data_IF_910227933703
#
_entry.id   IF_910227933703
#
_cell.length_a   1.000
_cell.length_b   1.000
_cell.length_c   1.000
_cell.angle_alpha   90.00
_cell.angle_beta   90.00
_cell.angle_gamma   90.00
#
_symmetry.space_group_name_H-M   'P 1'
#
loop_
_entity.id
_entity.type
_entity.pdbx_description
1 polymer ?
#
# COMPACT_ATOMS: atom_id res chain seq x y z
N UNK A 1 1.61 -17.50 3.10
CA UNK A 1 2.49 -16.94 1.65
C UNK A 1 3.82 -17.05 1.74
N UNK A 2 4.45 -17.20 0.81
CA UNK A 2 6.21 -17.22 0.87
C UNK A 2 6.63 -15.98 1.02
N UNK A 3 7.45 -15.54 1.88
CA UNK A 3 8.04 -13.86 1.90
C UNK A 3 9.15 -13.61 1.19
N UNK A 4 8.87 -12.89 -0.11
CA UNK A 4 9.89 -12.62 -1.08
C UNK A 4 11.52 -12.04 -0.38
N UNK A 5 10.49 -11.12 0.51
CA UNK A 5 11.51 -10.36 0.88
C UNK A 5 11.56 -10.21 2.62
N UNK A 6 12.14 -10.15 3.03
CA UNK A 6 12.43 -10.08 5.04
C UNK A 6 12.39 -8.58 5.77
N UNK A 7 12.65 -7.39 4.58
CA UNK A 7 12.69 -6.17 4.84
C UNK A 7 11.49 -5.60 4.74
N UNK A 8 11.37 -4.15 5.23
CA UNK A 8 10.37 -3.37 5.29
C UNK A 8 10.65 -2.03 4.80
N UNK A 9 9.82 -1.10 4.13
CA UNK A 9 10.42 0.73 3.97
C UNK A 9 9.97 1.15 5.06
N UNK A 10 10.43 1.54 6.27
CA UNK A 10 9.88 2.19 7.20
C UNK A 10 9.36 3.89 6.44
N UNK A 11 8.68 4.27 7.35
CA UNK A 11 8.14 5.49 7.44
C UNK A 11 9.36 6.61 6.97
N UNK A 12 10.02 7.17 5.90
CA UNK A 12 10.72 8.27 5.65
C UNK A 12 10.26 9.78 5.18
N UNK A 13 10.69 10.55 5.44
CA UNK A 13 10.10 12.04 5.01
C UNK A 13 9.15 11.98 3.87
N UNK A 14 8.14 12.85 3.84
CA UNK A 14 6.47 12.94 3.60
C UNK A 14 6.80 12.44 2.14
N UNK A 15 7.76 13.31 1.33
CA UNK A 15 7.67 13.59 -0.26
C UNK A 15 8.55 12.18 -0.85
N UNK A 16 9.83 11.48 0.19
CA UNK A 16 10.15 10.38 -0.07
C UNK A 16 9.75 8.67 -0.56
N UNK A 17 8.55 8.86 0.51
CA UNK A 17 7.72 7.32 0.17
C UNK A 17 6.36 7.32 -0.04
N UNK A 18 5.94 8.74 -0.62
CA UNK A 18 4.63 8.91 -1.05
C UNK A 18 4.13 8.11 -2.10
N UNK A 19 5.11 7.40 -3.23
CA UNK A 19 5.02 7.04 -4.24
C UNK A 19 5.79 5.53 -4.32
N UNK A 20 6.04 5.24 -3.03
CA UNK A 20 6.90 3.62 -2.88
C UNK A 20 6.03 2.15 -2.94
N UNK A 21 4.67 2.56 -3.46
CA UNK A 21 3.65 1.75 -3.23
C UNK A 21 3.87 1.06 -4.96
N UNK A 22 3.74 2.05 -5.56
CA UNK A 22 3.38 2.17 -7.36
C UNK A 22 5.53 1.40 -7.47
N UNK A 23 6.43 1.75 -7.01
CA UNK A 23 7.69 1.77 -7.21
C UNK A 23 8.18 0.08 -7.08
N UNK A 24 7.82 -0.65 -5.73
CA UNK A 24 8.30 -1.35 -5.22
C UNK A 24 7.10 -2.71 -4.84
N UNK A 25 5.95 -2.32 -4.67
CA UNK A 25 5.07 -3.33 -4.36
C UNK A 25 5.04 -4.88 -5.29
N UNK A 26 5.14 -3.95 -6.66
CA UNK A 26 5.27 -5.46 -7.62
C UNK A 26 6.10 -6.59 -7.30
N UNK A 27 7.36 -6.29 -6.79
CA UNK A 27 8.26 -7.54 -6.52
C UNK A 27 7.57 -7.75 -4.89
N UNK A 28 6.67 -7.70 -3.97
CA UNK A 28 6.53 -8.15 -2.60
C UNK A 28 7.24 -7.38 -1.89
N UNK A 29 7.76 -5.89 -2.08
CA UNK A 29 8.37 -5.40 -0.69
C UNK A 29 7.51 -4.40 0.10
N UNK A 30 6.55 -4.92 1.17
CA UNK A 30 5.61 -4.03 1.88
C UNK A 30 6.87 -2.43 2.07
N UNK A 31 5.57 -1.30 1.86
CA UNK A 31 5.03 -0.28 2.01
C UNK A 31 4.56 0.87 2.99
N UNK A 32 4.95 1.77 3.39
CA UNK A 32 4.07 2.39 4.42
C UNK A 32 3.46 3.94 3.47
N UNK A 33 2.49 4.86 3.45
CA UNK A 33 2.88 5.75 3.04
C UNK A 33 2.27 6.42 4.28
N UNK A 34 2.57 8.09 4.43
CA UNK A 34 2.13 9.06 5.51
C UNK A 34 1.06 9.79 5.03
N UNK A 35 -0.11 9.79 5.58
CA UNK A 35 -1.46 10.40 5.31
C UNK A 35 -1.45 12.32 6.15
N UNK A 36 0.19 12.55 6.36
CA UNK A 36 -0.40 13.69 7.15
C UNK A 36 -0.57 14.80 6.27
N UNK A 37 -0.27 14.88 5.31
CA UNK A 37 -0.25 16.00 4.08
C UNK A 37 -1.11 15.50 3.32
N UNK A 38 -2.00 16.22 3.05
CA UNK A 38 -3.20 15.95 1.88
C UNK A 38 -3.19 17.00 0.89
N UNK A 39 -2.83 17.94 1.00
CA UNK A 39 -1.99 18.83 -0.36
C UNK A 39 -0.78 18.31 -1.24
N UNK A 40 0.02 17.61 -0.26
CA UNK A 40 0.87 16.92 -1.14
C UNK A 40 0.19 15.80 -1.94
N UNK A 41 -0.25 14.61 -1.07
CA UNK A 41 -1.70 13.92 -1.51
C UNK A 41 -2.30 13.97 -3.32
N UNK A 42 -2.72 15.31 -2.69
CA UNK A 42 -3.12 15.75 -3.89
C UNK A 42 -2.78 16.12 -4.91
N UNK A 43 -1.76 16.99 -4.86
CA UNK A 43 -0.94 17.20 -6.03
C UNK A 43 0.11 15.86 -6.44
N UNK A 44 0.33 14.80 -5.96
CA UNK A 44 0.91 13.59 -6.25
C UNK A 44 0.14 12.87 -7.43
N UNK A 45 -1.66 12.96 -6.70
CA UNK A 45 -2.52 12.58 -7.41
C UNK A 45 -2.72 12.88 -8.84
N UNK A 46 -2.96 14.31 -8.49
CA UNK A 46 -2.92 15.22 -10.13
C UNK A 46 -1.42 14.63 -11.23
N UNK A 47 -0.26 14.52 -10.43
CA UNK A 47 0.71 14.02 -11.62
C UNK A 47 0.39 13.06 -11.88
N UNK A 48 0.21 12.11 -11.17
CA UNK A 48 -0.10 10.52 -11.91
C UNK A 48 -1.22 10.36 -12.21
N UNK A 49 -2.66 11.28 -11.99
CA UNK A 49 -3.60 10.55 -12.78
C UNK A 49 -3.32 11.24 -14.44
N UNK A 50 -2.55 12.48 -14.64
CA UNK A 50 -2.18 12.85 -15.65
C UNK A 50 -1.29 12.23 -16.59
N UNK A 51 -0.38 11.64 -15.56
CA UNK A 51 0.68 10.75 -16.65
C UNK A 51 0.51 9.28 -16.92
N UNK A 52 -1.02 8.88 -16.38
CA UNK A 52 -1.81 7.16 -16.65
C UNK A 52 -2.89 7.86 -17.52
N UNK A 53 -3.13 9.06 -17.83
CA UNK A 53 -4.62 9.06 -18.58
C UNK A 53 -5.48 9.05 -17.45
N UNK A 54 -5.50 8.42 -16.51
CA UNK A 54 -6.61 8.42 -15.70
C UNK A 54 -7.46 9.88 -15.40
N UNK A 55 -8.65 9.93 -15.25
CA UNK A 55 -9.83 11.08 -14.71
C UNK A 55 -9.50 11.42 -13.55
N UNK A 56 -9.46 12.73 -14.09
CA UNK A 56 -9.01 13.87 -12.66
C UNK A 56 -9.98 14.69 -12.17
N UNK A 57 -10.72 15.04 -11.29
CA UNK A 57 -11.13 16.56 -10.47
C UNK A 57 -10.56 16.99 -9.28
N UNK A 58 -10.37 17.93 -9.65
CA UNK A 58 -9.61 18.66 -8.24
C UNK A 58 -10.21 18.56 -7.17
N UNK A 59 -9.97 18.02 -5.97
CA UNK A 59 -10.34 18.35 -4.79
C UNK A 59 -10.36 19.33 -3.97
N UNK A 60 -11.36 20.32 -4.04
CA UNK A 60 -10.41 22.23 -3.16
C UNK A 60 -10.98 21.95 -1.75
N UNK A 61 -10.29 22.69 -1.50
CA UNK A 61 -10.74 23.08 -0.08
C UNK A 61 -11.91 23.78 0.78
N UNK A 62 -13.00 24.15 -0.68
CA UNK A 62 -14.51 25.01 -0.43
C UNK A 62 -15.56 23.73 -0.81
N UNK A 63 -14.75 21.75 -0.47
CA UNK A 63 -15.56 21.25 -0.80
C UNK A 63 -15.53 20.47 0.49
N UNK A 64 -17.02 19.98 1.06
CA UNK A 64 -17.24 19.21 2.10
C UNK A 64 -16.22 18.07 2.51
N UNK A 65 -15.39 17.77 3.61
CA UNK A 65 -14.67 16.49 4.22
C UNK A 65 -13.64 16.19 2.91
N UNK A 66 -13.33 17.85 2.57
CA UNK A 66 -11.71 17.80 1.15
C UNK A 66 -11.31 16.81 1.80
N UNK A 67 -9.94 17.14 2.36
CA UNK A 67 -9.24 16.22 3.07
C UNK A 67 -9.39 14.61 3.40
N UNK A 68 -10.58 14.00 3.56
CA UNK A 68 -10.85 12.70 3.56
C UNK A 68 -10.95 12.26 1.71
N UNK A 69 -11.84 12.99 0.80
CA UNK A 69 -11.68 12.77 -0.36
C UNK A 69 -10.73 12.67 -1.20
N UNK A 70 -9.70 13.49 -0.64
CA UNK A 70 -8.24 13.63 -1.21
C UNK A 70 -7.48 12.48 -0.60
N UNK A 71 -7.67 12.03 0.41
CA UNK A 71 -6.51 10.62 1.07
C UNK A 71 -6.99 9.66 0.34
N UNK A 72 -9.01 9.56 0.51
CA UNK A 72 -9.77 8.09 0.04
C UNK A 72 -9.03 8.15 -1.59
N UNK A 73 -8.99 9.23 -2.38
CA UNK A 73 -9.32 9.03 -4.15
C UNK A 73 -7.69 8.59 -4.06
N UNK A 74 -6.24 9.12 -3.28
CA UNK A 74 -4.96 8.77 -3.65
C UNK A 74 -4.91 7.55 -3.59
N UNK A 75 -5.23 6.79 -2.36
CA UNK A 75 -4.92 5.55 -1.82
C UNK A 75 -5.70 4.94 -3.14
N UNK A 76 -6.83 4.85 -3.51
CA UNK A 76 -7.48 4.12 -4.37
C UNK A 76 -6.85 4.20 -6.12
N UNK A 77 -6.72 5.45 -6.00
CA UNK A 77 -5.21 5.82 -7.28
C UNK A 77 -4.31 4.80 -7.34
N UNK A 78 -3.79 4.50 -5.94
CA UNK A 78 -2.11 4.19 -5.78
C UNK A 78 -2.34 2.49 -6.00
N UNK A 79 -3.67 1.62 -5.25
CA UNK A 79 -4.06 0.64 -4.82
C UNK A 79 -4.51 0.67 -6.11
N UNK A 80 -4.89 0.89 -7.67
CA UNK A 80 -5.26 0.45 -9.06
C UNK A 80 -4.31 0.59 -9.56
N UNK A 81 -2.92 1.54 -9.63
CA UNK A 81 -1.82 1.53 -10.34
C UNK A 81 -0.91 0.27 -9.87
N UNK A 82 -0.94 0.26 -8.37
CA UNK A 82 -0.06 -1.22 -8.07
C UNK A 82 -0.59 -2.38 -8.11
N UNK A 83 -1.81 -2.72 -8.18
CA UNK A 83 -2.33 -3.71 -8.86
C UNK A 83 -2.53 -3.93 -10.23
N UNK A 84 -2.08 -2.96 -11.55
CA UNK A 84 -1.64 -2.86 -12.71
C UNK A 84 -0.48 -3.19 -13.03
N UNK A 85 0.51 -2.70 -12.12
CA UNK A 85 1.84 -2.95 -11.85
C UNK A 85 2.21 -4.31 -11.43
N UNK A 86 1.94 -4.85 -10.76
CA UNK A 86 1.36 -6.02 -10.16
C UNK A 86 1.14 -7.09 -11.27
N UNK A 87 0.27 -7.27 -11.95
CA UNK A 87 -0.33 -7.74 -13.00
C UNK A 87 0.24 -7.74 -14.60
N UNK A 88 1.17 -6.83 -14.45
CA UNK A 88 2.25 -6.47 -16.00
C UNK A 88 3.28 -7.32 -15.41
N UNK A 89 4.25 -7.29 -14.31
CA UNK A 89 5.33 -7.61 -13.78
C UNK A 89 5.25 -9.09 -13.77
N UNK A 90 3.84 -10.04 -13.16
CA UNK A 90 3.46 -11.26 -13.20
C UNK A 90 3.87 -11.28 -14.89
N UNK A 91 2.91 -11.49 -15.82
CA UNK A 91 2.71 -11.91 -16.88
C UNK A 91 4.45 -11.19 -17.74
N UNK A 92 5.67 -10.70 -17.38
CA UNK A 92 6.72 -10.50 -18.06
C UNK A 92 7.49 -11.10 -17.27
N UNK A 93 7.89 -11.81 -16.20
CA UNK A 93 8.53 -12.80 -15.78
C UNK A 93 8.32 -14.41 -16.04
N UNK A 94 6.93 -14.18 -16.55
CA UNK A 94 6.39 -15.54 -17.22
C UNK A 94 6.47 -15.62 -18.74
N UNK A 95 7.28 -14.72 -19.48
CA UNK A 95 7.27 -15.29 -20.53
C UNK A 95 8.09 -16.22 -21.34
N UNK A 96 9.42 -16.28 -20.44
CA UNK A 96 10.60 -17.02 -21.26
C UNK A 96 10.57 -17.56 -20.02
N UNK A 97 11.55 -18.55 -19.91
CA UNK A 97 12.29 -19.63 -19.34
C UNK A 97 13.43 -18.76 -18.51
N UNK A 98 13.91 -18.24 -19.45
CA UNK A 98 15.04 -17.10 -19.01
C UNK A 98 14.90 -15.69 -17.86
N UNK A 99 13.31 -15.22 -18.82
CA UNK A 99 12.84 -13.94 -17.36
C UNK A 99 12.78 -14.67 -16.42
N UNK A 100 12.17 -16.17 -15.97
CA UNK A 100 12.08 -16.37 -14.66
C UNK A 100 13.50 -17.22 -13.64
N UNK A 101 14.34 -17.49 -14.89
CA UNK A 101 15.56 -17.80 -14.29
C UNK A 101 16.25 -16.59 -13.55
N UNK A 102 16.61 -15.76 -14.84
CA UNK A 102 16.73 -13.76 -13.88
C UNK A 102 16.50 -13.56 -12.74
N UNK A 103 15.10 -13.36 -13.05
CA UNK A 103 13.96 -12.98 -11.77
C UNK A 103 14.54 -13.71 -10.17
N UNK A 104 14.50 -14.91 -10.35
CA UNK A 104 15.69 -15.94 -9.02
C UNK A 104 16.68 -15.63 -9.03
N UNK A 105 17.96 -15.86 -10.02
CA UNK A 105 19.17 -14.87 -9.79
C UNK A 105 19.39 -13.94 -8.92
N UNK A 106 18.59 -12.98 -8.93
CA UNK A 106 18.56 -11.45 -8.48
C UNK A 106 17.98 -11.65 -7.01
N UNK A 107 17.05 -12.38 -6.54
CA UNK A 107 16.37 -12.95 -5.42
C UNK A 107 17.71 -13.12 -4.36
N UNK A 108 18.27 -12.85 -3.25
CA UNK A 108 18.44 -13.05 -2.20
C UNK A 108 18.55 -14.97 -1.93
N UNK A 109 19.63 -15.77 -1.62
CA UNK A 109 19.45 -16.99 -1.35
C UNK A 109 18.96 -16.90 0.14
N UNK A 110 18.42 -16.20 1.25
CA UNK A 110 17.69 -16.01 2.13
C UNK A 110 16.08 -16.16 1.76
N UNK A 111 15.35 -15.66 0.71
CA UNK A 111 14.39 -16.18 0.45
C UNK A 111 13.35 -16.89 0.26
N UNK A 112 12.73 -17.52 0.84
CA UNK A 112 11.70 -18.11 1.18
C UNK A 112 11.43 -18.72 -0.09
N UNK A 113 10.66 -17.36 -1.42
CA UNK A 113 10.55 -17.98 -2.83
C UNK A 113 11.52 -18.44 -3.31
N UNK A 114 12.83 -18.86 -3.33
CA UNK A 114 13.93 -18.40 -3.72
C UNK A 114 13.98 -20.13 -3.69
N UNK A 115 14.27 -20.74 -2.60
CA UNK A 115 14.33 -21.93 -1.68
C UNK A 115 13.09 -22.99 -2.29
N UNK A 116 11.99 -22.35 -1.86
CA UNK A 116 10.71 -23.44 -2.69
C UNK A 116 11.06 -23.52 -4.75
N UNK A 117 11.17 -22.57 -4.82
CA UNK A 117 11.58 -22.48 -6.47
C UNK A 117 12.41 -23.61 -7.05
N UNK A 118 13.83 -23.36 -5.90
CA UNK A 118 14.65 -24.48 -6.48
C UNK A 118 13.93 -25.81 -6.07
N UNK A 119 14.02 -26.12 -4.98
CA UNK A 119 13.07 -27.82 -4.85
C UNK A 119 12.18 -28.00 -5.51
N UNK A 120 10.96 -27.17 -6.35
CA UNK A 120 10.25 -27.16 -7.75
C UNK A 120 10.63 -27.62 -8.94
N UNK A 121 11.96 -26.49 -9.03
CA UNK A 121 12.63 -27.04 -10.28
C UNK A 121 13.51 -28.45 -10.23
N UNK A 122 14.22 -28.41 -9.16
CA UNK A 122 14.88 -29.78 -9.11
C UNK A 122 15.29 -31.00 -9.94
N UNK A 123 13.98 -31.51 -10.20
CA UNK A 123 14.09 -32.81 -10.31
C UNK A 123 13.93 -32.35 -12.44
N UNK A 124 12.91 -31.32 -12.80
CA UNK A 124 12.65 -31.52 -14.15
C UNK A 124 12.06 -30.18 -14.62
N UNK A 125 12.71 -29.04 -15.48
CA UNK A 125 11.93 -27.52 -15.41
C UNK A 125 10.97 -27.76 -16.35
N UNK A 126 9.53 -27.45 -16.23
CA UNK A 126 8.49 -27.33 -16.80
C UNK A 126 8.32 -25.96 -16.75
N UNK A 127 7.96 -25.20 -17.63
CA UNK A 127 7.47 -23.73 -17.64
C UNK A 127 6.40 -23.37 -17.61
N UNK A 128 5.82 -24.44 -17.85
CA UNK A 128 4.27 -24.17 -17.63
C UNK A 128 3.69 -24.39 -16.03
N UNK A 129 4.20 -25.40 -15.55
CA UNK A 129 4.43 -26.01 -14.48
C UNK A 129 4.67 -24.71 -13.28
N UNK A 130 5.85 -24.03 -13.85
CA UNK A 130 6.73 -23.55 -13.24
C UNK A 130 5.68 -22.27 -12.90
N UNK A 131 5.58 -21.95 -14.04
CA UNK A 131 4.63 -20.35 -14.30
C UNK A 131 3.39 -20.48 -13.20
N UNK A 132 2.43 -21.76 -13.26
CA UNK A 132 1.13 -21.68 -12.59
C UNK A 132 1.70 -21.68 -11.35
N UNK A 133 2.82 -22.16 -10.56
CA UNK A 133 3.22 -22.42 -9.05
C UNK A 133 3.60 -20.86 -9.10
N UNK A 134 4.20 -19.83 -10.06
CA UNK A 134 4.33 -18.51 -9.50
C UNK A 134 3.37 -18.19 -9.59
N UNK A 135 2.02 -17.72 -10.33
CA UNK A 135 0.75 -17.35 -10.24
C UNK A 135 0.34 -17.55 -8.63
N UNK A 136 0.46 -18.53 -7.95
CA UNK A 136 -0.08 -18.99 -6.95
C UNK A 136 1.17 -18.84 -5.44
N UNK A 137 2.00 -18.34 -5.72
CA UNK A 137 3.04 -18.46 -4.55
C UNK A 137 3.98 -16.53 -4.84
N UNK A 138 3.21 -16.26 -5.60
CA UNK A 138 4.30 -14.70 -6.08
C UNK A 138 2.63 -13.60 -5.01
N UNK A 139 3.34 -12.74 -4.35
CA UNK A 139 2.58 -12.06 -3.67
C UNK A 139 2.42 -10.48 -4.13
N UNK A 140 1.92 -9.62 -4.11
CA UNK A 140 2.39 -8.12 -4.27
C UNK A 140 2.79 -7.45 -2.39
N UNK A 141 3.54 -6.45 -2.39
CA UNK A 141 3.52 -6.35 -1.44
C UNK A 141 2.75 -5.44 -0.77
N UNK A 142 2.66 -5.53 0.71
CA UNK A 142 1.31 -4.23 1.49
C UNK A 142 1.42 -3.09 1.10
N UNK A 143 0.28 -2.26 0.92
CA UNK A 143 0.65 -0.84 1.25
C UNK A 143 -0.04 -0.60 2.44
N UNK A 144 0.46 -0.24 3.34
CA UNK A 144 -0.02 0.36 4.77
C UNK A 144 0.06 1.26 4.79
N UNK A 145 -0.35 2.27 5.96
CA UNK A 145 -0.78 3.99 6.14
C UNK A 145 -0.44 4.08 7.46
N UNK A 146 0.66 5.03 7.18
CA UNK A 146 0.61 5.84 8.64
C UNK A 146 -0.29 7.39 9.12
N UNK A 147 -0.83 7.05 10.32
CA UNK A 147 -1.93 7.70 10.24
C UNK A 147 -1.38 8.33 11.57
N UNK A 148 0.02 9.47 10.84
CA UNK A 148 0.47 10.11 12.55
C UNK A 148 -0.82 11.32 13.26
N UNK A 149 -1.07 11.26 13.93
CA UNK A 149 -2.32 12.29 14.63
C UNK A 149 -1.73 13.45 15.36
N UNK A 150 -0.50 13.96 14.60
CA UNK A 150 -0.24 15.14 15.14
C UNK A 150 -0.23 16.56 14.23
N UNK A 151 -1.12 16.45 13.68
CA UNK A 151 -1.51 17.69 12.77
C UNK A 151 -2.82 17.65 12.05
N UNK A 152 -4.19 17.66 13.49
CA UNK A 152 -5.16 18.29 12.97
C UNK A 152 -5.37 20.14 13.75
N UNK A 153 -5.57 21.08 12.93
CA UNK A 153 -5.82 22.65 13.19
C UNK A 153 -7.23 22.02 13.77
N UNK A 154 -7.97 22.81 14.87
CA UNK A 154 -9.30 22.27 15.09
C UNK A 154 -10.19 23.35 14.02
N UNK A 155 -11.08 22.83 13.37
CA UNK A 155 -11.98 23.49 12.70
C UNK A 155 -12.76 23.89 13.78
N UNK A 156 -12.54 25.10 13.94
CA UNK A 156 -13.77 25.76 15.38
C UNK A 156 -14.70 26.25 14.43
N UNK A 157 -15.66 25.61 13.45
CA UNK A 157 -17.02 26.19 13.07
C UNK A 157 -17.59 27.04 14.61
N UNK A 158 -17.64 28.28 14.18
CA UNK A 158 -18.74 28.69 15.86
C UNK A 158 -19.94 28.19 15.81
N UNK A 159 -19.92 27.71 17.31
CA UNK A 159 -21.63 27.21 17.31
C UNK A 159 -21.19 25.54 17.62
N UNK A 160 -21.15 24.95 18.70
CA UNK A 160 -21.27 23.28 19.05
C UNK A 160 -20.27 22.51 18.96
N UNK A 161 -19.60 22.24 20.07
CA UNK A 161 -18.40 21.70 20.24
C UNK A 161 -18.63 20.03 19.12
N UNK A 162 -18.05 20.10 18.46
CA UNK A 162 -17.65 18.52 18.21
C UNK A 162 -16.31 18.58 18.21
N UNK A 163 -15.59 17.41 18.62
CA UNK A 163 -14.59 16.90 19.18
C UNK A 163 -14.36 15.79 17.80
N UNK A 164 -14.13 16.74 16.56
CA UNK A 164 -13.56 16.04 15.37
C UNK A 164 -12.21 15.04 15.17
N UNK A 165 -11.36 14.83 16.20
CA UNK A 165 -10.35 14.33 15.58
C UNK A 165 -10.76 12.58 15.86
N UNK A 166 -11.12 12.21 16.85
CA UNK A 166 -11.83 10.89 16.91
C UNK A 166 -12.80 10.48 15.78
N UNK A 167 -14.02 10.87 15.67
CA UNK A 167 -15.12 11.25 14.67
C UNK A 167 -14.54 11.00 12.96
N UNK A 168 -13.44 11.91 12.88
CA UNK A 168 -13.28 11.57 11.15
C UNK A 168 -12.28 9.91 11.30
N UNK A 169 -11.33 9.90 12.53
CA UNK A 169 -11.04 8.12 12.58
C UNK A 169 -11.78 7.15 12.10
N UNK A 170 -12.55 7.59 13.89
CA UNK A 170 -14.04 6.77 13.39
C UNK A 170 -14.85 6.23 11.95
N UNK A 171 -14.91 7.66 10.96
CA UNK A 171 -15.84 7.82 9.66
C UNK A 171 -14.61 6.77 8.99
N UNK A 172 -13.64 7.19 8.94
CA UNK A 172 -12.36 6.91 8.01
C UNK A 172 -12.29 5.48 7.79
N UNK A 173 -12.36 4.84 9.39
CA UNK A 173 -12.16 3.32 9.84
C UNK A 173 -13.87 3.00 9.36
N UNK A 174 -14.56 3.39 9.51
CA UNK A 174 -15.62 3.10 9.44
C UNK A 174 -16.39 3.01 7.90
N UNK A 175 -15.94 4.13 7.22
CA UNK A 175 -15.95 4.04 5.72
C UNK A 175 -15.01 3.03 4.91
N UNK A 176 -13.84 2.67 5.33
CA UNK A 176 -13.13 1.62 5.26
C UNK A 176 -13.42 0.12 5.41
N UNK A 177 -14.15 -0.04 6.57
CA UNK A 177 -14.83 -1.54 7.19
C UNK A 177 -16.13 -1.19 6.59
N UNK A 178 -16.95 -0.26 5.85
CA UNK A 178 -17.68 -1.07 4.93
C UNK A 178 -17.74 -1.05 4.02
N UNK A 179 -16.55 -1.38 2.90
CA UNK A 179 -16.59 -1.51 1.30
C UNK A 179 -15.56 -2.59 1.32
N UNK A 180 -14.64 -3.22 2.27
CA UNK A 180 -13.84 -3.98 1.92
C UNK A 180 -13.64 -5.14 2.92
N UNK A 181 -13.91 -6.78 2.80
CA UNK A 181 -13.73 -7.89 3.68
C UNK A 181 -11.79 -8.18 3.70
N UNK A 182 -10.70 -7.93 4.43
CA UNK A 182 -9.87 -8.39 4.54
C UNK A 182 -8.98 -7.49 6.04
N UNK A 183 -8.66 -8.16 6.73
CA UNK A 183 -7.41 -8.08 7.71
C UNK A 183 -6.75 -7.01 8.45
N UNK A 184 -6.62 -6.39 9.23
CA UNK A 184 -6.11 -5.86 10.08
C UNK A 184 -4.88 -6.87 11.16
N UNK A 185 -3.73 -6.83 11.28
CA UNK A 185 -2.81 -7.27 12.07
C UNK A 185 -2.07 -6.27 13.12
N UNK A 186 -2.32 -5.34 13.37
CA UNK A 186 -1.71 -4.13 13.79
C UNK A 186 -2.16 -3.23 14.37
N UNK A 187 -3.50 -3.62 14.73
CA UNK A 187 -4.26 -2.09 15.41
C UNK A 187 -4.27 -2.51 17.06
N UNK A 188 -3.53 -3.77 17.98
CA UNK A 188 -3.69 -3.87 18.89
C UNK A 188 -2.28 -3.64 19.93
N UNK A 189 -1.47 -2.95 19.21
CA UNK A 189 0.02 -2.25 20.26
C UNK A 189 -0.41 -1.00 20.34
N UNK A 190 -0.88 -0.13 19.82
CA UNK A 190 -1.93 1.33 19.67
C UNK A 190 -2.35 1.62 21.28
N UNK A 191 -3.06 0.31 21.34
CA UNK A 191 -4.60 0.17 22.30
C UNK A 191 -4.26 0.25 23.98
N UNK A 192 -3.28 -0.52 24.15
CA UNK A 192 -2.37 -0.71 25.78
C UNK A 192 -1.75 0.51 26.25
N UNK A 193 -1.05 1.43 25.50
CA UNK A 193 -0.61 2.39 26.27
C UNK A 193 -1.12 3.83 26.66
N UNK A 194 -2.43 3.84 26.27
CA UNK A 194 -3.64 4.80 26.43
C UNK A 194 -3.60 4.80 27.55
N UNK A 195 -4.36 3.17 27.96
CA UNK A 195 -5.17 3.07 29.08
C UNK A 195 -4.24 3.30 30.19
N UNK A 196 -3.04 3.13 30.50
CA UNK A 196 -2.22 3.41 31.61
C UNK A 196 -1.46 4.69 32.31
N UNK A 197 -1.81 5.56 31.20
CA UNK A 197 -1.41 6.82 31.33
C UNK A 197 -3.05 8.21 32.40
N UNK A 198 -4.13 7.31 32.55
CA UNK A 198 -5.15 7.53 32.74
C UNK A 198 -5.33 6.72 34.04
N UNK A 199 -4.73 6.82 35.55
CA UNK A 199 -4.27 6.54 36.85
C UNK A 199 -3.59 7.67 37.63
#
# INVERSE_FOLDING_TARGET
MLKTHSFHIPVMGIGFIIDSPLKVSRFGIDSVISLVDDILLEKIRKMYSLKFKIPYDEITEKMDDFRAERVTSYLNLMKTLSEEKFEEFKKNITQTKQDIVDFFEDLPDSSSLKQEFVKVTSSNFDVKKVTDWLKENLSMGQIDVNIMTKVDKDNYTKSLFKFYSIKVLWRIIWLYFRKIPLIIHSFDRAFYRYQTKKK
#
